data_IF_899063355195
#
_entry.id   IF_899063355195
#
_cell.length_a   1.000
_cell.length_b   1.000
_cell.length_c   1.000
_cell.angle_alpha   90.00
_cell.angle_beta   90.00
_cell.angle_gamma   90.00
#
_symmetry.space_group_name_H-M   'P 1'
#
loop_
_entity.id
_entity.type
_entity.pdbx_description
1 polymer ?
#
# COMPACT_ATOMS: atom_id res chain seq x y z
N UNK A 1 20.41 -11.93 -5.53
CA UNK A 1 20.42 -11.98 -4.10
C UNK A 1 18.35 -11.61 -3.74
N UNK A 2 18.54 -13.11 -3.24
CA UNK A 2 16.96 -12.70 -3.04
C UNK A 2 16.58 -12.45 -2.20
N UNK A 3 15.54 -11.58 -1.65
CA UNK A 3 15.16 -10.89 -0.38
C UNK A 3 14.86 -11.58 0.57
N UNK A 4 15.43 -11.93 1.92
CA UNK A 4 15.28 -12.12 2.77
C UNK A 4 13.43 -12.73 3.19
N UNK A 5 13.02 -13.89 2.88
CA UNK A 5 11.49 -14.14 3.38
C UNK A 5 10.53 -13.03 4.01
N UNK A 6 9.96 -12.21 3.28
CA UNK A 6 8.79 -11.05 3.38
C UNK A 6 7.90 -12.01 3.94
N UNK A 7 7.92 -13.22 3.68
CA UNK A 7 6.53 -13.60 4.77
C UNK A 7 6.94 -14.42 5.71
N UNK A 8 8.62 -14.36 6.75
CA UNK A 8 8.73 -14.00 7.92
C UNK A 8 9.17 -12.70 8.57
N UNK A 9 9.20 -11.57 7.85
CA UNK A 9 9.42 -10.66 8.28
C UNK A 9 7.89 -10.18 9.19
N UNK A 10 7.91 -9.89 10.79
CA UNK A 10 6.76 -9.80 11.39
C UNK A 10 5.98 -8.28 10.82
N UNK A 11 7.38 -7.58 10.83
CA UNK A 11 6.46 -6.60 9.55
C UNK A 11 5.94 -6.34 8.88
N UNK A 12 6.09 -7.11 7.40
CA UNK A 12 5.35 -7.45 6.50
C UNK A 12 4.57 -8.16 6.78
N UNK A 13 4.25 -9.02 8.16
CA UNK A 13 2.49 -9.65 8.40
C UNK A 13 1.87 -8.88 8.74
N UNK A 14 2.37 -8.15 10.00
CA UNK A 14 1.46 -7.27 10.40
C UNK A 14 0.88 -5.93 9.29
N UNK A 15 1.87 -5.30 8.38
CA UNK A 15 1.07 -4.23 8.17
C UNK A 15 0.17 -5.38 6.92
N UNK A 16 0.40 -6.76 6.11
CA UNK A 16 -0.74 -7.10 5.65
C UNK A 16 -1.60 -7.35 5.73
N UNK A 17 -1.72 -8.01 7.23
CA UNK A 17 -3.14 -8.42 8.09
C UNK A 17 -4.00 -7.03 7.63
N UNK A 18 -3.42 -5.88 7.78
CA UNK A 18 -4.86 -4.83 7.76
C UNK A 18 -5.23 -4.88 6.46
N UNK A 19 -4.91 -4.79 5.57
CA UNK A 19 -4.87 -4.63 4.01
C UNK A 19 -5.72 -5.93 3.32
N UNK A 20 -5.16 -7.23 3.63
CA UNK A 20 -5.48 -8.31 2.98
C UNK A 20 -6.71 -8.72 2.30
N UNK A 21 -7.66 -8.52 3.63
CA UNK A 21 -9.03 -8.91 3.49
C UNK A 21 -9.56 -8.27 1.95
N UNK A 22 -9.11 -6.98 1.69
CA UNK A 22 -9.12 -5.85 0.39
C UNK A 22 -8.52 -6.69 -0.54
N UNK A 23 -7.93 -7.87 -0.73
CA UNK A 23 -6.80 -8.33 -1.85
C UNK A 23 -8.05 -8.95 -3.17
N UNK A 24 -9.25 -9.55 -2.53
CA UNK A 24 -10.63 -10.35 -2.95
C UNK A 24 -11.20 -8.58 -3.69
N UNK A 25 -10.87 -7.88 -4.33
CA UNK A 25 -11.86 -6.74 -4.49
C UNK A 25 -12.72 -6.81 -6.11
N UNK A 26 -14.21 -7.40 -5.34
CA UNK A 26 -14.92 -7.86 -6.76
C UNK A 26 -15.42 -6.69 -6.74
N UNK A 27 -15.45 -5.47 -5.79
CA UNK A 27 -16.65 -4.25 -6.34
C UNK A 27 -15.79 -3.63 -7.54
N UNK A 28 -15.14 -3.78 -8.36
CA UNK A 28 -14.97 -3.05 -9.57
C UNK A 28 -15.39 -4.32 -10.88
N UNK A 29 -15.37 -5.48 -10.34
CA UNK A 29 -16.19 -6.38 -11.60
C UNK A 29 -17.77 -6.18 -11.67
N UNK A 30 -18.36 -6.03 -10.44
CA UNK A 30 -19.75 -6.28 -10.39
C UNK A 30 -20.23 -5.74 -9.12
N UNK A 31 -19.59 -3.77 -9.52
CA UNK A 31 -20.35 -2.94 -8.39
C UNK A 31 -21.14 -3.21 -6.84
N UNK A 32 -20.49 -4.40 -6.57
CA UNK A 32 -20.78 -4.40 -5.11
C UNK A 32 -20.61 -3.42 -4.11
N UNK A 33 -21.69 -3.06 -3.48
CA UNK A 33 -21.32 -2.11 -2.46
C UNK A 33 -20.28 -2.31 -1.71
N UNK A 34 -19.09 -1.54 -1.93
CA UNK A 34 -18.10 -1.52 -0.34
C UNK A 34 -18.14 -0.69 0.47
N UNK A 35 -17.97 -1.19 1.98
CA UNK A 35 -18.02 -0.63 2.99
C UNK A 35 -16.48 0.46 2.76
N UNK A 36 -16.56 1.71 1.96
CA UNK A 36 -15.32 2.50 1.97
C UNK A 36 -15.00 2.99 3.03
N UNK A 37 -15.98 3.33 4.73
CA UNK A 37 -15.39 4.06 5.71
C UNK A 37 -14.24 2.86 6.53
N UNK A 38 -14.92 1.70 6.51
CA UNK A 38 -14.68 0.34 6.96
C UNK A 38 -12.81 0.67 5.81
N UNK A 39 -13.03 0.61 4.91
CA UNK A 39 -11.58 0.43 3.95
C UNK A 39 -10.83 1.67 4.67
N UNK A 40 -11.17 3.09 4.87
CA UNK A 40 -10.44 4.23 4.63
C UNK A 40 -9.70 3.57 6.50
N UNK A 41 -10.70 3.40 7.22
CA UNK A 41 -9.77 3.17 8.78
C UNK A 41 -8.68 1.94 8.85
N UNK A 42 -9.29 0.86 7.53
CA UNK A 42 -8.27 -0.07 7.60
C UNK A 42 -7.20 0.46 6.95
N UNK A 43 -7.16 1.51 5.89
CA UNK A 43 -6.01 2.05 5.43
C UNK A 43 -5.33 2.95 6.45
N UNK A 44 -5.36 4.07 7.06
CA UNK A 44 -5.13 4.79 8.01
C UNK A 44 -4.22 3.75 8.96
N UNK A 45 -4.98 2.59 9.60
CA UNK A 45 -4.33 1.22 10.61
C UNK A 45 -2.61 1.02 10.02
N UNK A 46 -2.99 0.59 8.30
CA UNK A 46 -1.43 0.22 7.93
C UNK A 46 -0.88 1.61 7.85
N UNK A 47 -0.70 2.52 7.34
CA UNK A 47 -0.23 3.59 7.84
C UNK A 47 0.16 3.97 9.04
N UNK A 48 -0.50 4.09 9.73
CA UNK A 48 -0.22 3.71 11.35
C UNK A 48 0.87 2.53 11.97
N UNK A 49 0.80 2.14 11.40
CA UNK A 49 1.82 0.60 11.78
C UNK A 49 3.06 1.38 10.68
N UNK A 50 2.89 1.51 9.39
CA UNK A 50 4.16 1.57 8.27
C UNK A 50 4.79 3.27 9.05
N UNK A 51 4.33 4.05 9.67
CA UNK A 51 5.33 4.98 10.08
C UNK A 51 6.00 4.65 11.23
N UNK A 52 5.63 3.58 12.24
CA UNK A 52 6.18 2.74 13.10
C UNK A 52 7.33 1.61 12.62
N UNK A 53 7.30 1.28 11.23
CA UNK A 53 8.26 0.59 10.95
C UNK A 53 9.88 1.20 10.44
N UNK A 54 10.64 0.79 10.61
CA UNK A 54 11.94 1.40 10.13
C UNK A 54 11.90 0.63 8.53
N UNK A 55 12.33 1.83 7.79
CA UNK A 55 12.14 1.30 6.18
C UNK A 55 13.86 -0.01 6.16
N UNK A 56 13.98 -0.73 5.09
CA UNK A 56 14.46 -1.15 4.95
C UNK A 56 16.01 -0.73 4.18
N UNK A 57 17.38 -0.81 4.73
CA UNK A 57 18.37 -0.37 4.44
C UNK A 57 18.45 -0.40 3.49
N UNK A 58 18.59 -1.13 2.38
CA UNK A 58 18.96 -1.26 1.25
C UNK A 58 17.49 -1.08 -0.23
N UNK A 59 18.04 -0.52 -1.40
CA UNK A 59 17.21 -0.54 -2.39
C UNK A 59 17.56 -2.09 -3.37
N UNK A 60 16.88 -2.94 -3.05
CA UNK A 60 17.22 -4.03 -4.06
C UNK A 60 16.41 -3.56 -5.41
N UNK A 61 17.25 -3.54 -6.49
CA UNK A 61 16.90 -3.60 -8.00
C UNK A 61 16.72 -4.52 -8.35
N UNK A 62 15.63 -5.18 -7.90
CA UNK A 62 15.69 -6.72 -8.66
C UNK A 62 15.72 -6.53 -10.23
N UNK A 63 15.18 -7.60 -11.48
CA UNK A 63 15.34 -7.98 -12.95
C UNK A 63 14.46 -6.96 -13.35
N UNK A 64 13.35 -6.20 -12.71
CA UNK A 64 12.11 -5.35 -12.91
C UNK A 64 12.28 -3.52 -13.25
N UNK A 65 14.44 -3.49 -13.17
CA UNK A 65 14.41 -1.66 -13.00
C UNK A 65 14.04 -1.20 -11.72
N UNK A 66 14.51 -0.03 -11.47
CA UNK A 66 14.60 0.83 -10.52
C UNK A 66 12.61 1.37 -10.00
N UNK A 67 12.37 1.36 -11.32
CA UNK A 67 11.33 2.27 -11.28
C UNK A 67 9.95 1.56 -11.64
N UNK A 68 9.83 0.03 -11.86
CA UNK A 68 8.78 -1.58 -11.44
C UNK A 68 7.69 -0.80 -10.76
N UNK A 69 7.78 -0.55 -9.56
CA UNK A 69 7.10 -0.35 -8.33
C UNK A 69 6.23 0.52 -8.91
N UNK A 70 6.47 1.52 -9.48
CA UNK A 70 5.50 3.09 -9.61
C UNK A 70 4.00 1.98 -11.16
N UNK A 71 4.31 0.68 -11.62
CA UNK A 71 3.23 0.30 -12.42
C UNK A 71 1.85 0.02 -10.98
N UNK A 72 2.47 -0.67 -9.83
CA UNK A 72 1.50 -0.77 -9.07
C UNK A 72 0.65 0.39 -8.20
N UNK A 73 2.23 1.48 -7.58
CA UNK A 73 1.81 2.54 -7.20
C UNK A 73 0.95 3.34 -7.89
N UNK A 74 0.84 3.46 -9.42
CA UNK A 74 0.23 4.74 -10.05
C UNK A 74 -1.36 4.37 -9.91
N UNK A 75 -1.72 3.08 -9.86
CA UNK A 75 -3.35 2.76 -9.87
C UNK A 75 -3.87 3.22 -8.06
N UNK A 76 -2.95 2.72 -7.21
CA UNK A 76 -3.42 3.18 -5.98
C UNK A 76 -3.30 4.44 -5.48
N UNK A 77 -2.50 4.94 -6.28
CA UNK A 77 -2.55 7.21 -6.05
C UNK A 77 -3.98 7.38 -6.63
N UNK A 78 -4.26 6.45 -7.88
CA UNK A 78 -5.49 7.22 -8.26
C UNK A 78 -6.88 6.44 -7.84
N UNK A 79 -7.09 5.75 -6.89
CA UNK A 79 -7.87 5.24 -6.37
C UNK A 79 -8.24 6.18 -4.76
N UNK A 80 -7.20 6.43 -4.60
CA UNK A 80 -6.89 7.13 -3.28
C UNK A 80 -7.43 8.78 -3.95
N UNK A 81 -6.95 9.22 -4.72
CA UNK A 81 -7.59 10.55 -5.47
C UNK A 81 -8.94 10.70 -5.98
N UNK A 82 -9.90 9.18 -5.97
CA UNK A 82 -10.91 9.06 -6.20
C UNK A 82 -11.97 9.12 -5.19
N UNK A 83 -11.38 9.09 -4.07
CA UNK A 83 -11.83 8.75 -2.39
C UNK A 83 -12.55 6.93 -2.56
N UNK A 84 -11.58 6.32 -3.88
CA UNK A 84 -11.87 4.59 -3.83
C UNK A 84 -11.51 4.24 -2.80
N UNK A 85 -11.57 4.14 -1.31
CA UNK A 85 -10.48 3.65 -0.75
C UNK A 85 -10.70 1.98 -0.40
N UNK A 86 -11.61 1.01 -0.84
CA UNK A 86 -11.97 -0.35 -0.99
C UNK A 86 -10.67 -0.74 -2.23
N UNK A 87 -10.89 -0.21 -3.05
CA UNK A 87 -10.11 0.03 -4.28
C UNK A 87 -8.35 0.06 -3.78
N UNK A 88 -8.09 1.07 -3.01
CA UNK A 88 -6.75 1.67 -2.76
C UNK A 88 -6.21 0.61 -2.06
N UNK A 89 -6.99 0.09 -0.98
CA UNK A 89 -6.65 -1.08 -0.03
C UNK A 89 -6.15 -2.84 -1.27
N UNK A 90 -6.94 -2.78 -2.20
CA UNK A 90 -6.33 -3.67 -3.01
C UNK A 90 -5.47 -3.56 -3.86
N UNK A 91 -5.31 -2.53 -4.29
CA UNK A 91 -4.08 -2.03 -5.18
C UNK A 91 -2.74 -2.12 -4.39
N UNK A 92 -2.81 -1.28 -3.20
CA UNK A 92 -2.07 -1.62 -2.02
C UNK A 92 -1.62 -3.05 -1.74
N UNK A 93 -2.40 -4.23 -1.91
CA UNK A 93 -2.29 -5.10 -1.32
C UNK A 93 -1.67 -5.94 -2.79
N UNK A 94 -2.24 -5.42 -4.29
CA UNK A 94 -0.94 -5.60 -5.14
C UNK A 94 0.42 -5.45 -5.10
N UNK A 95 0.41 -3.84 -5.21
CA UNK A 95 1.89 -3.25 -4.99
C UNK A 95 2.49 -4.55 -3.75
N UNK A 96 2.04 -4.72 -2.61
CA UNK A 96 2.65 -5.17 -1.49
C UNK A 96 3.34 -6.51 -1.87
N UNK A 97 2.42 -7.58 -2.28
CA UNK A 97 2.60 -8.83 -2.94
C UNK A 97 3.88 -8.73 -4.21
N UNK A 98 4.07 -7.95 -4.82
CA UNK A 98 4.58 -7.41 -6.22
C UNK A 98 5.70 -6.81 -5.54
N UNK A 99 5.92 -6.28 -4.19
CA UNK A 99 7.32 -5.08 -4.12
C UNK A 99 7.74 -5.40 -2.82
N UNK A 100 8.72 -5.04 -2.29
CA UNK A 100 9.20 -5.14 -1.04
C UNK A 100 8.75 -3.77 -0.53
N UNK A 101 7.73 -2.97 0.21
CA UNK A 101 6.74 -2.21 0.69
C UNK A 101 8.13 -1.01 1.11
N UNK A 102 8.59 -1.86 2.41
CA UNK A 102 9.55 -1.21 3.34
C UNK A 102 11.01 -0.78 2.81
N UNK A 103 11.12 -0.97 1.34
CA UNK A 103 12.29 -0.31 0.44
C UNK A 103 11.89 0.95 0.35
N UNK A 104 12.99 2.38 0.58
CA UNK A 104 12.98 3.48 1.11
C UNK A 104 12.05 4.30 0.46
N UNK A 105 12.21 3.96 -1.11
CA UNK A 105 11.99 4.47 -2.67
C UNK A 105 9.94 4.10 -2.52
N UNK A 106 9.95 3.03 -2.14
CA UNK A 106 8.15 2.64 -1.76
C UNK A 106 7.64 3.12 -0.47
N UNK A 107 8.55 3.33 0.59
CA UNK A 107 8.02 3.51 1.83
C UNK A 107 7.36 4.69 1.89
N UNK A 108 8.59 5.94 1.08
CA UNK A 108 8.68 7.35 1.75
C UNK A 108 7.98 7.59 0.11
N UNK A 109 7.16 6.67 -0.52
CA UNK A 109 5.92 7.46 -1.82
C UNK A 109 4.90 6.94 -1.05
N UNK A 110 4.56 5.96 -0.35
CA UNK A 110 3.49 5.55 0.49
C UNK A 110 2.93 6.81 1.35
N UNK A 111 4.11 7.57 2.39
CA UNK A 111 3.88 8.14 2.82
C UNK A 111 3.45 9.52 2.70
N UNK A 112 3.89 10.06 1.53
CA UNK A 112 3.31 10.77 0.99
C UNK A 112 2.45 11.24 0.07
N UNK A 113 1.71 10.28 -0.11
CA UNK A 113 0.43 9.61 -0.61
C UNK A 113 -0.47 9.57 0.62
N UNK A 114 -0.19 9.29 1.43
CA UNK A 114 -1.03 9.53 3.03
C UNK A 114 -1.55 10.92 3.70
N UNK A 115 -0.40 11.69 2.78
CA UNK A 115 -0.03 12.89 3.94
C UNK A 115 -0.62 13.65 2.85
N UNK A 116 -0.78 13.43 1.13
CA UNK A 116 -1.59 14.00 0.24
C UNK A 116 -3.19 14.21 0.29
N UNK A 117 -3.59 12.86 0.67
CA UNK A 117 -4.86 12.19 -0.07
C UNK A 117 -5.81 11.77 1.32
N UNK A 118 -5.44 11.60 2.66
CA UNK A 118 -5.98 10.81 3.64
C UNK A 118 -5.40 12.07 4.85
N UNK A 119 -4.63 12.54 4.91
CA UNK A 119 -4.51 13.87 6.00
C UNK A 119 -5.23 14.71 5.59
N UNK A 120 -6.65 14.86 6.84
CA UNK A 120 -7.30 16.02 6.30
C UNK A 120 -7.19 17.18 6.46
N UNK A 121 -6.05 17.28 7.22
CA UNK A 121 -4.80 18.92 7.63
C UNK A 121 -4.13 19.18 6.50
N UNK A 122 -3.99 18.62 5.51
CA UNK A 122 -3.45 19.06 4.36
C UNK A 122 -4.19 20.17 3.62
N UNK A 123 -4.26 21.42 4.37
CA UNK A 123 -4.78 22.65 3.38
C UNK A 123 -3.66 23.07 2.72
N UNK A 124 -3.87 23.10 1.56
CA UNK A 124 -2.77 23.85 0.29
C UNK A 124 -3.47 25.10 0.00
#
# INVERSE_FOLDING_TARGET
MYYIDREKDKRYIKLREQIQQWGNYLGAVYDEPCDEEAAKNDLLAFYDLLRKCKPDKRICIGERSYYAYMINLLPFQQALHKGKYSLACHELETLFVSHPILQPRIYYNLLRLEEKYLDEEAEY
#
